data_IF_758728017849
#
_entry.id   IF_758728017849
#
_cell.length_a   1.000
_cell.length_b   1.000
_cell.length_c   1.000
_cell.angle_alpha   90.00
_cell.angle_beta   90.00
_cell.angle_gamma   90.00
#
_symmetry.space_group_name_H-M   'P 1'
#
loop_
_entity.id
_entity.type
_entity.pdbx_description
1 polymer ?
#
# COMPACT_ATOMS: atom_id res chain seq x y z
N UNK A 1 -4.41 -7.29 19.33
CA UNK A 1 -3.33 -7.50 18.13
C UNK A 1 -3.64 -6.95 16.38
N UNK A 2 -5.28 -8.21 16.33
CA UNK A 2 -5.44 -7.51 15.13
C UNK A 2 -6.59 -6.30 14.55
N UNK A 3 -7.13 -5.48 15.94
CA UNK A 3 -7.18 -4.16 15.85
C UNK A 3 -6.43 -3.23 15.57
N UNK A 4 -4.65 -3.15 15.98
CA UNK A 4 -3.76 -2.56 15.61
C UNK A 4 -2.72 -2.84 14.74
N UNK A 5 -3.18 -4.08 13.80
CA UNK A 5 -2.24 -4.41 12.87
C UNK A 5 -2.96 -5.21 11.70
N UNK A 6 -2.78 -4.69 10.27
CA UNK A 6 -3.82 -5.04 9.00
C UNK A 6 -2.26 -5.65 8.44
N UNK A 7 -2.81 -6.48 7.44
CA UNK A 7 -1.99 -7.26 6.20
C UNK A 7 -2.47 -7.26 4.92
N UNK A 8 -1.92 -6.76 3.93
CA UNK A 8 -2.61 -7.22 2.69
C UNK A 8 -1.41 -7.59 1.82
N UNK A 9 -1.65 -8.96 1.46
CA UNK A 9 -1.00 -9.63 0.87
C UNK A 9 -0.93 -9.93 -0.35
N UNK A 10 0.02 -10.00 -1.51
CA UNK A 10 0.11 -9.75 -3.01
C UNK A 10 -1.08 -10.66 -3.65
N UNK A 11 -1.15 -12.08 -3.41
CA UNK A 11 -2.17 -12.53 -3.67
C UNK A 11 -3.47 -12.89 -2.17
N UNK A 12 -4.53 -12.45 -2.64
CA UNK A 12 -5.73 -13.14 -1.44
C UNK A 12 -6.72 -13.58 -2.49
N UNK A 13 -6.21 -14.98 -2.56
CA UNK A 13 -7.85 -16.02 -3.18
C UNK A 13 -8.86 -16.33 -1.80
N UNK A 14 -10.21 -16.17 -2.05
CA UNK A 14 -11.30 -16.09 -1.56
C UNK A 14 -12.03 -17.58 -2.05
N UNK A 15 -11.77 -18.12 -0.96
CA UNK A 15 -12.71 -19.25 -1.40
C UNK A 15 -14.43 -19.24 -1.71
N UNK A 16 -14.76 -18.16 -1.63
CA UNK A 16 -15.98 -18.13 -1.80
C UNK A 16 -16.34 -16.29 -2.75
N UNK A 17 -17.58 -16.47 -3.58
CA UNK A 17 -17.93 -15.61 -4.32
C UNK A 17 -19.00 -14.90 -3.32
N UNK A 18 -18.15 -13.79 -2.91
CA UNK A 18 -18.81 -12.36 -2.09
C UNK A 18 -18.86 -11.20 -2.44
N UNK A 19 -20.18 -10.09 -2.54
CA UNK A 19 -20.47 -8.83 -2.47
C UNK A 19 -18.94 -8.25 -1.86
N UNK A 20 -18.80 -7.23 -2.95
CA UNK A 20 -17.28 -6.21 -2.62
C UNK A 20 -17.65 -5.96 -1.17
N UNK A 21 -18.50 -5.20 -0.85
CA UNK A 21 -19.36 -4.85 0.45
C UNK A 21 -18.99 -5.82 1.66
N UNK A 22 -19.12 -7.22 1.56
CA UNK A 22 -19.13 -8.26 2.34
C UNK A 22 -17.26 -8.35 2.74
N UNK A 23 -16.52 -8.51 1.73
CA UNK A 23 -15.22 -8.69 1.65
C UNK A 23 -14.78 -7.39 2.18
N UNK A 24 -14.91 -5.97 2.20
CA UNK A 24 -14.49 -4.87 3.07
C UNK A 24 -14.98 -5.35 4.38
N UNK A 25 -16.36 -5.88 4.58
CA UNK A 25 -17.12 -6.10 6.16
C UNK A 25 -15.92 -7.10 7.04
N UNK A 26 -15.37 -7.85 6.19
CA UNK A 26 -14.59 -8.93 7.15
C UNK A 26 -13.54 -8.15 7.80
N UNK A 27 -12.98 -7.17 6.77
CA UNK A 27 -12.28 -6.07 7.58
C UNK A 27 -12.70 -5.84 9.63
N UNK A 28 -13.95 -5.53 9.70
CA UNK A 28 -14.47 -5.51 10.82
C UNK A 28 -14.79 -6.83 12.05
N UNK A 29 -13.93 -8.24 11.54
CA UNK A 29 -14.32 -9.15 12.34
C UNK A 29 -13.92 -9.18 13.78
N UNK A 30 -12.66 -8.22 14.20
CA UNK A 30 -12.07 -8.20 15.61
C UNK A 30 -12.70 -7.26 15.73
N UNK A 31 -13.95 -6.17 15.43
CA UNK A 31 -14.84 -5.78 16.52
C UNK A 31 -15.85 -6.18 16.76
N UNK A 32 -16.51 -5.44 18.08
CA UNK A 32 -17.94 -5.62 18.84
C UNK A 32 -19.05 -5.40 17.60
N UNK A 33 -18.92 -4.47 16.62
CA UNK A 33 -19.58 -4.35 16.15
C UNK A 33 -19.60 -4.55 14.43
N UNK A 34 -19.99 -5.47 13.54
CA UNK A 34 -19.48 -6.37 12.35
C UNK A 34 -20.10 -5.31 11.34
N UNK A 35 -21.11 -4.88 11.81
CA UNK A 35 -21.77 -4.01 10.55
C UNK A 35 -21.94 -2.33 10.46
N UNK A 36 -20.87 -2.14 9.82
CA UNK A 36 -21.27 -0.55 9.71
C UNK A 36 -20.86 0.04 8.67
N UNK A 37 -22.05 0.02 8.17
CA UNK A 37 -22.26 0.71 6.63
C UNK A 37 -22.01 1.95 6.29
N UNK A 38 -21.74 3.02 7.05
CA UNK A 38 -21.27 3.86 6.58
C UNK A 38 -19.65 4.00 6.69
N UNK A 39 -18.99 3.27 7.72
CA UNK A 39 -17.91 2.87 7.50
C UNK A 39 -17.37 2.34 6.45
N UNK A 40 -18.23 0.77 5.84
CA UNK A 40 -17.81 0.57 4.97
C UNK A 40 -17.80 1.31 3.48
N UNK A 41 -18.95 1.89 3.44
CA UNK A 41 -19.17 3.56 2.22
C UNK A 41 -18.09 4.10 2.29
N UNK A 42 -17.59 4.86 3.42
CA UNK A 42 -16.32 5.91 3.54
C UNK A 42 -15.54 5.23 3.08
N UNK A 43 -14.83 3.65 3.63
CA UNK A 43 -13.40 3.53 3.10
C UNK A 43 -13.87 2.85 1.70
N UNK A 44 -15.08 2.24 0.90
CA UNK A 44 -15.12 2.52 -0.60
C UNK A 44 -14.94 3.30 -1.52
N UNK A 45 -15.05 4.66 -0.58
CA UNK A 45 -15.19 5.68 -1.41
C UNK A 45 -13.81 6.23 -1.54
N UNK A 46 -12.73 6.23 -0.31
CA UNK A 46 -11.14 6.52 -0.19
C UNK A 46 -10.40 5.70 -1.16
N UNK A 47 -10.58 4.66 -0.84
CA UNK A 47 -10.23 4.03 -2.09
C UNK A 47 -10.62 2.84 -3.45
N UNK A 48 -11.42 4.05 -4.16
CA UNK A 48 -12.10 4.00 -5.22
C UNK A 48 -12.92 2.87 -6.08
N UNK A 49 -13.29 2.26 -4.87
CA UNK A 49 -14.40 1.18 -4.78
C UNK A 49 -15.83 1.21 -4.77
N UNK A 50 -16.23 2.42 -4.72
CA UNK A 50 -17.33 2.91 -4.69
C UNK A 50 -18.21 2.22 -6.43
N UNK A 51 -17.50 2.81 -7.27
CA UNK A 51 -17.94 1.97 -8.59
C UNK A 51 -18.30 0.45 -8.82
N UNK A 52 -17.73 -0.36 -7.66
CA UNK A 52 -17.58 -1.74 -7.59
C UNK A 52 -18.64 -2.29 -6.74
N UNK A 53 -19.64 -1.36 -6.09
CA UNK A 53 -20.37 -1.84 -5.20
C UNK A 53 -21.34 -2.97 -5.75
N UNK A 54 -21.60 -3.78 -4.83
CA UNK A 54 -22.90 -5.16 -5.47
C UNK A 54 -22.35 -5.80 -6.53
N UNK A 55 -20.76 -5.90 -6.79
CA UNK A 55 -20.26 -6.57 -7.65
C UNK A 55 -19.97 -8.03 -6.91
N UNK A 56 -19.40 -8.67 -7.61
CA UNK A 56 -19.35 -10.27 -6.67
C UNK A 56 -17.63 -9.74 -6.94
N UNK A 57 -16.62 -10.50 -5.70
CA UNK A 57 -15.07 -10.11 -5.29
C UNK A 57 -14.56 -10.95 -7.03
N UNK A 58 -15.19 -12.18 -7.17
CA UNK A 58 -14.77 -12.94 -8.08
C UNK A 58 -14.46 -12.84 -9.31
N UNK A 59 -15.70 -11.59 -10.21
CA UNK A 59 -15.62 -11.06 -11.21
C UNK A 59 -14.59 -9.80 -11.49
N UNK A 60 -13.69 -9.63 -10.44
CA UNK A 60 -13.19 -8.20 -9.99
C UNK A 60 -11.58 -8.45 -10.84
N UNK A 61 -11.51 -7.32 -11.83
CA UNK A 61 -9.87 -7.25 -12.03
C UNK A 61 -8.88 -7.36 -10.98
N UNK A 62 -7.48 -8.12 -11.53
CA UNK A 62 -6.62 -7.94 -10.16
C UNK A 62 -6.31 -6.37 -9.58
N UNK A 63 -6.20 -5.31 -10.17
CA UNK A 63 -6.39 -4.22 -9.64
C UNK A 63 -8.05 -3.56 -8.62
N UNK A 64 -8.64 -4.10 -9.24
CA UNK A 64 -9.79 -4.20 -8.90
C UNK A 64 -10.16 -4.98 -7.42
N UNK A 65 -9.56 -6.03 -7.34
CA UNK A 65 -9.10 -6.32 -5.97
C UNK A 65 -8.10 -6.05 -5.28
N UNK A 66 -7.23 -6.07 -5.71
CA UNK A 66 -6.35 -4.80 -4.62
C UNK A 66 -6.76 -3.71 -4.19
N UNK A 67 -7.59 -3.42 -4.41
CA UNK A 67 -8.46 -1.65 -3.93
C UNK A 67 -9.83 -2.45 -3.10
N UNK A 68 -10.27 -3.32 -3.47
CA UNK A 68 -10.93 -3.91 -2.27
C UNK A 68 -9.93 -4.55 -1.26
N UNK A 69 -9.09 -4.96 -1.00
CA UNK A 69 -8.07 -5.89 -0.08
C UNK A 69 -7.62 -4.32 0.74
N UNK A 70 -7.19 -3.21 -0.23
CA UNK A 70 -6.93 -2.01 0.91
C UNK A 70 -8.24 -1.64 1.63
N UNK A 71 -9.32 -1.38 1.26
CA UNK A 71 -10.49 -1.10 2.00
C UNK A 71 -10.91 -2.16 2.98
N UNK A 72 -10.64 -3.16 2.66
CA UNK A 72 -10.88 -4.34 4.20
C UNK A 72 -9.90 -4.11 5.30
N UNK A 73 -8.36 -4.07 4.54
CA UNK A 73 -7.50 -3.65 5.40
C UNK A 73 -7.77 -2.04 6.44
N UNK A 74 -8.15 -1.31 5.91
CA UNK A 74 -8.44 0.06 6.40
C UNK A 74 -9.71 -0.20 7.05
N UNK A 75 -10.74 -0.86 7.09
CA UNK A 75 -11.59 -1.11 7.87
C UNK A 75 -11.39 -1.57 9.05
N UNK A 76 -10.47 -2.63 9.08
CA UNK A 76 -10.05 -3.20 9.88
C UNK A 76 -8.76 -2.22 11.15
N UNK A 77 -8.43 -1.72 10.64
CA UNK A 77 -7.78 -0.55 11.22
C UNK A 77 -8.69 0.63 12.11
N UNK A 78 -9.85 0.60 11.38
CA UNK A 78 -10.69 2.11 11.51
C UNK A 78 -10.97 1.73 13.34
N UNK A 79 -10.95 3.00 13.93
CA UNK A 79 -11.17 3.29 15.25
C UNK A 79 -11.42 4.76 15.22
N UNK A 80 -12.53 5.14 15.47
CA UNK A 80 -12.98 6.62 16.59
C UNK A 80 -12.28 7.94 15.38
N UNK A 81 -13.29 7.24 13.56
CA UNK A 81 -13.38 8.22 12.54
C UNK A 81 -12.33 8.17 11.67
N UNK A 82 -11.17 7.45 12.21
CA UNK A 82 -9.96 6.92 11.56
C UNK A 82 -8.92 5.76 11.60
N UNK A 83 -7.78 5.04 10.83
CA UNK A 83 -7.38 4.43 10.49
C UNK A 83 -6.10 4.81 11.54
N UNK A 84 -6.16 3.32 12.97
CA UNK A 84 -4.69 3.28 12.93
C UNK A 84 -3.99 2.28 13.48
N UNK A 85 -2.82 2.35 13.66
CA UNK A 85 -2.25 1.17 14.13
C UNK A 85 -1.03 1.06 12.81
N UNK A 86 -1.07 -0.27 12.59
CA UNK A 86 -0.05 -0.36 11.14
C UNK A 86 -0.85 -1.16 10.20
N UNK A 87 -0.38 -0.67 8.96
CA UNK A 87 -0.48 -1.32 7.92
C UNK A 87 0.43 -1.57 7.37
N UNK A 88 0.54 -3.46 6.87
CA UNK A 88 2.23 -3.78 6.32
C UNK A 88 1.28 -3.85 4.86
N UNK A 89 1.92 -3.71 3.55
CA UNK A 89 1.13 -3.87 2.28
C UNK A 89 2.14 -4.77 1.44
N UNK A 90 2.16 -5.83 0.91
CA UNK A 90 2.90 -6.29 -0.26
C UNK A 90 2.49 -6.07 -1.33
N UNK A 91 3.63 -5.08 -2.25
CA UNK A 91 3.42 -4.95 -3.66
C UNK A 91 2.12 -4.32 -4.01
N UNK A 92 1.27 -3.38 -3.40
CA UNK A 92 -0.21 -3.31 -3.19
C UNK A 92 -0.42 -2.29 -4.82
N UNK A 93 0.61 -2.07 -5.43
CA UNK A 93 0.82 -0.97 -6.94
C UNK A 93 1.12 -2.34 -8.20
N UNK A 94 1.01 -3.19 -7.73
CA UNK A 94 1.61 -4.65 -8.90
C UNK A 94 0.68 -4.61 -9.58
N UNK A 95 -0.63 -4.16 -9.52
CA UNK A 95 -2.04 -4.70 -10.44
C UNK A 95 -2.46 -3.53 -10.85
N UNK A 96 -1.85 -2.27 -10.33
CA UNK A 96 -2.97 -0.78 -11.06
C UNK A 96 -1.99 -0.33 -11.68
N UNK A 97 -2.90 0.00 -12.55
CA UNK A 97 -2.33 1.25 -13.49
C UNK A 97 -1.72 2.87 -13.10
N UNK A 98 -1.51 3.54 -13.51
CA UNK A 98 -0.53 4.64 -13.02
C UNK A 98 -1.90 5.99 -12.27
N UNK A 99 -2.47 5.74 -12.65
CA UNK A 99 -3.55 6.52 -11.72
C UNK A 99 -4.12 6.25 -10.51
N UNK A 100 -4.68 5.17 -10.49
CA UNK A 100 -4.66 4.20 -9.27
C UNK A 100 -3.49 3.74 -8.37
N UNK A 101 -2.16 3.57 -8.78
CA UNK A 101 -1.18 3.73 -8.09
C UNK A 101 -0.96 5.46 -7.38
N UNK A 102 -0.98 6.16 -7.92
CA UNK A 102 -0.89 7.39 -7.68
C UNK A 102 -2.01 7.92 -6.39
N UNK A 103 -2.90 7.48 -7.12
CA UNK A 103 -4.41 7.56 -5.59
C UNK A 103 -3.93 6.89 -4.35
N UNK A 104 -3.79 5.77 -4.83
CA UNK A 104 -3.28 4.77 -3.54
C UNK A 104 -2.35 5.78 -2.61
N UNK A 105 -1.34 6.13 -3.33
CA UNK A 105 -0.35 6.43 -2.22
C UNK A 105 -0.47 7.73 -2.11
N UNK A 106 -0.68 8.73 -2.59
CA UNK A 106 -1.46 10.14 -2.00
C UNK A 106 -2.61 9.67 -1.07
N UNK A 107 -3.81 8.64 -1.09
CA UNK A 107 -4.52 8.42 0.11
C UNK A 107 -3.36 7.91 1.30
N UNK A 108 -2.74 6.93 1.40
CA UNK A 108 -1.36 6.38 2.33
C UNK A 108 -1.28 7.63 2.90
N UNK A 109 -0.29 8.44 2.14
CA UNK A 109 0.59 9.45 2.90
C UNK A 109 -0.69 10.83 3.30
N UNK A 110 -1.86 10.97 3.06
CA UNK A 110 -2.83 11.48 3.68
C UNK A 110 -3.01 10.69 5.27
N UNK A 111 -3.50 9.52 5.17
CA UNK A 111 -3.76 8.63 5.86
C UNK A 111 -2.77 8.94 7.28
N UNK A 112 -1.25 8.99 6.67
CA UNK A 112 -0.51 8.77 7.65
C UNK A 112 0.33 10.28 8.69
N UNK A 113 -0.70 11.34 7.92
CA UNK A 113 -0.02 12.51 8.34
C UNK A 113 -0.21 12.83 9.48
N UNK A 114 -1.52 12.03 10.37
CA UNK A 114 -2.05 12.10 11.66
C UNK A 114 -1.01 11.40 12.39
N UNK A 115 0.02 11.01 12.00
CA UNK A 115 1.24 9.85 12.49
C UNK A 115 0.31 8.85 13.61
N UNK A 116 -1.07 8.31 13.56
CA UNK A 116 -1.84 7.35 14.36
C UNK A 116 -1.32 6.14 13.50
N UNK A 117 -1.76 6.38 12.26
CA UNK A 117 -1.21 5.05 10.84
C UNK A 117 0.20 4.58 10.44
N UNK A 118 0.62 3.90 11.18
CA UNK A 118 1.99 3.91 10.37
C UNK A 118 1.82 2.77 9.34
N UNK A 119 2.51 3.19 7.76
CA UNK A 119 2.54 1.80 6.97
C UNK A 119 3.83 1.70 6.52
N UNK A 120 3.99 0.13 6.15
CA UNK A 120 5.24 -0.73 6.02
C UNK A 120 4.50 -0.92 4.73
N UNK A 121 5.42 -0.69 3.43
CA UNK A 121 4.52 -1.18 2.28
C UNK A 121 5.75 -1.75 1.25
N UNK A 122 5.94 -3.12 1.05
CA UNK A 122 6.98 -3.68 0.19
C UNK A 122 6.81 -2.68 -1.31
N UNK A 123 7.81 -2.63 -2.34
CA UNK A 123 7.79 -1.96 -3.62
C UNK A 123 8.93 -2.33 -4.04
N UNK A 124 8.76 -3.14 -5.38
CA UNK A 124 9.67 -3.42 -6.33
C UNK A 124 10.15 -2.03 -7.21
N UNK A 125 9.72 -1.01 -7.39
CA UNK A 125 9.87 0.23 -8.00
C UNK A 125 10.68 1.63 -6.97
N UNK A 126 12.06 1.92 -7.29
CA UNK A 126 12.44 2.95 -6.63
C UNK A 126 12.56 3.84 -6.21
N UNK A 127 11.61 4.56 -7.71
CA UNK A 127 11.29 5.43 -8.16
C UNK A 127 10.00 5.80 -7.63
N UNK A 128 9.16 5.14 -7.37
CA UNK A 128 7.56 5.06 -5.97
C UNK A 128 8.23 5.22 -5.19
N UNK A 129 9.01 4.02 -4.37
CA UNK A 129 9.53 4.14 -3.00
C UNK A 129 10.31 5.46 -2.69
N UNK A 130 11.55 6.18 -3.72
CA UNK A 130 12.13 7.31 -3.27
C UNK A 130 10.71 8.98 -3.25
N UNK A 131 9.84 8.92 -4.23
CA UNK A 131 8.83 9.98 -4.12
C UNK A 131 7.86 9.78 -2.80
N UNK A 132 7.76 8.44 -2.32
CA UNK A 132 7.09 8.36 -1.62
C UNK A 132 6.65 8.30 -0.33
N UNK A 133 8.14 7.21 0.45
CA UNK A 133 8.74 6.76 1.90
C UNK A 133 9.00 8.09 2.43
N UNK A 134 9.17 8.35 3.76
CA UNK A 134 9.43 8.38 4.64
C UNK A 134 10.74 8.24 4.87
N UNK A 135 11.29 6.86 5.12
CA UNK A 135 12.07 5.59 4.92
C UNK A 135 12.05 4.73 4.40
N UNK A 136 13.06 4.28 4.02
CA UNK A 136 13.56 2.59 2.46
C UNK A 136 14.01 2.02 4.00
N UNK A 137 14.13 0.82 3.67
CA UNK A 137 14.52 -0.41 4.29
C UNK A 137 15.22 -0.80 2.85
N UNK A 138 16.06 -1.33 2.73
CA UNK A 138 17.08 -2.40 1.78
C UNK A 138 17.59 -3.30 2.38
N UNK A 139 16.71 -4.57 2.12
CA UNK A 139 16.94 -6.08 1.96
C UNK A 139 17.70 -6.66 0.38
N UNK A 140 18.46 -7.57 0.87
CA UNK A 140 18.93 -8.33 0.30
C UNK A 140 19.44 -9.70 1.20
N UNK A 141 19.17 -10.94 0.07
CA UNK A 141 18.90 -12.35 0.56
C UNK A 141 18.54 -11.81 2.22
N UNK A 142 17.46 -12.03 2.13
CA UNK A 142 16.55 -11.95 3.94
C UNK A 142 17.88 -11.31 5.20
N UNK A 143 18.64 -10.35 4.34
CA UNK A 143 19.41 -9.39 5.20
C UNK A 143 19.04 -7.58 5.17
N UNK A 144 19.13 -7.35 6.04
CA UNK A 144 19.46 -5.93 6.12
C UNK A 144 20.63 -5.50 5.71
N UNK A 145 20.32 -4.59 4.48
CA UNK A 145 22.13 -3.96 3.92
C UNK A 145 21.89 -2.50 3.96
N UNK A 146 20.98 -1.53 3.69
CA UNK A 146 20.98 -0.45 4.21
C UNK A 146 19.36 0.20 4.86
N UNK A 147 19.60 1.13 5.53
CA UNK A 147 18.35 1.78 5.73
C UNK A 147 18.23 3.32 6.39
N UNK A 148 17.16 4.05 5.92
CA UNK A 148 17.34 5.60 6.09
C UNK A 148 16.43 6.60 5.29
N UNK A 149 16.40 7.90 4.85
CA UNK A 149 15.79 8.48 4.29
C UNK A 149 15.85 8.09 2.35
N UNK A 150 14.96 8.33 1.39
CA UNK A 150 15.53 7.75 0.65
C UNK A 150 16.89 8.22 -0.48
N UNK A 151 17.05 9.54 -0.10
CA UNK A 151 18.54 9.97 -0.72
C UNK A 151 19.62 9.44 0.03
N UNK A 152 19.22 8.91 1.25
CA UNK A 152 20.48 8.04 1.89
C UNK A 152 20.87 7.17 1.52
N UNK A 153 19.38 6.16 0.89
CA UNK A 153 19.51 4.77 0.76
C UNK A 153 19.68 4.69 -1.24
N UNK A 154 19.17 5.38 -1.79
CA UNK A 154 19.14 4.74 -3.06
C UNK A 154 20.77 5.92 -3.28
N UNK A 155 21.75 5.00 -3.54
CA UNK A 155 22.92 5.53 -3.85
C UNK A 155 23.46 4.93 -4.80
N UNK A 156 24.25 5.03 -5.85
CA UNK A 156 24.19 4.66 -7.39
C UNK A 156 25.11 3.69 -6.67
N UNK A 157 26.28 3.31 -6.28
CA UNK A 157 27.49 2.18 -5.82
C UNK A 157 26.38 1.40 -4.62
N UNK A 158 25.54 1.29 -4.04
CA UNK A 158 25.02 0.59 -3.30
C UNK A 158 23.77 -0.24 -3.79
N UNK A 159 23.19 0.72 -4.88
CA UNK A 159 22.62 0.04 -6.30
C UNK A 159 23.02 -1.08 -6.95
N UNK A 160 24.66 -0.46 -7.04
CA UNK A 160 25.01 -1.66 -8.09
C UNK A 160 25.44 -2.19 -7.58
N UNK A 161 26.07 -2.25 -5.87
CA UNK A 161 26.61 -3.46 -4.98
C UNK A 161 25.24 -4.68 -5.04
N UNK A 162 23.79 -4.13 -4.67
CA UNK A 162 23.15 -5.06 -4.10
C UNK A 162 21.98 -5.35 -4.90
N UNK A 163 21.83 -4.51 -6.19
CA UNK A 163 20.96 -5.29 -7.59
C UNK A 163 21.84 -5.58 -8.83
N UNK A 164 23.37 -5.18 -8.53
CA UNK A 164 24.37 -5.85 -9.83
C UNK A 164 23.56 -5.07 -10.79
N UNK A 165 22.85 -3.65 -10.75
CA UNK A 165 22.47 -2.92 -11.51
C UNK A 165 23.80 -1.70 -12.32
N UNK A 166 23.58 -0.97 -13.04
CA UNK A 166 24.31 0.06 -13.63
C UNK A 166 23.23 0.91 -13.54
N UNK A 167 23.47 1.74 -12.75
CA UNK A 167 22.23 3.10 -12.80
C UNK A 167 22.93 4.62 -12.26
N UNK A 168 22.06 5.54 -13.02
CA UNK A 168 22.96 6.80 -12.51
C UNK A 168 21.46 6.95 -11.62
N UNK A 169 21.56 7.73 -10.68
CA UNK A 169 20.85 8.59 -9.28
C UNK A 169 20.81 9.67 -10.01
N UNK A 170 19.49 10.52 -10.32
CA UNK A 170 19.31 11.81 -10.44
C UNK A 170 18.14 12.55 -9.72
N UNK A 171 17.88 13.10 -9.55
CA UNK A 171 16.76 14.40 -8.73
C UNK A 171 15.43 14.24 -9.67
N UNK A 172 14.19 14.09 -9.01
CA UNK A 172 13.00 14.18 -9.81
C UNK A 172 12.69 15.61 -9.76
N UNK A 173 12.03 16.52 -10.79
CA UNK A 173 12.32 17.84 -11.42
C UNK A 173 10.98 18.61 -10.51
N UNK A 174 10.19 17.77 -9.85
CA UNK A 174 9.19 18.59 -9.25
C UNK A 174 9.84 18.90 -7.62
N UNK A 175 10.27 17.52 -6.88
CA UNK A 175 10.29 17.84 -5.82
C UNK A 175 12.11 17.66 -5.18
N UNK A 176 12.92 17.09 -5.98
CA UNK A 176 14.24 16.54 -5.36
C UNK A 176 14.62 15.10 -4.85
N UNK A 177 13.64 14.46 -4.62
CA UNK A 177 13.98 13.32 -4.71
C UNK A 177 14.37 12.73 -5.84
N UNK A 178 15.48 11.23 -4.89
CA UNK A 178 16.09 10.63 -5.80
C UNK A 178 15.35 9.88 -6.94
N UNK A 179 15.76 10.01 -8.33
CA UNK A 179 15.59 8.94 -9.36
C UNK A 179 16.58 8.17 -9.78
N UNK A 180 15.97 6.99 -10.01
CA UNK A 180 17.01 6.10 -10.34
C UNK A 180 16.66 5.57 -11.96
N UNK A 181 17.70 6.26 -12.93
CA UNK A 181 17.51 5.59 -14.17
C UNK A 181 18.73 4.18 -14.65
N UNK A 182 18.13 3.14 -15.06
CA UNK A 182 19.36 2.09 -15.95
C UNK A 182 20.23 3.01 -16.76
N UNK A 183 21.29 2.46 -16.58
CA UNK A 183 22.26 2.96 -17.72
C UNK A 183 22.44 2.12 -18.52
N UNK A 184 22.40 2.51 -20.13
CA UNK A 184 22.36 1.90 -21.57
C UNK A 184 23.24 0.51 -21.25
#
# INVERSE_FOLDING_TARGET
>A
LSRHRAVMRQQTQLGFDWPVEAVIAMGRAPWTSRSEPRLIAQVMEMTGCTPLAGRQYAELSGGEQQRVQLARALAQLWCDGAPRGWLFLDEPTSALDLYHQQHLLRLLKTLTASQELHVCIVLHDLNLAALWADRIVLLHNGRLVSQGTPEAVLQADDLKRWYGAQVHVGQHPANGSPQVFLAP
#
